data_IF_258412259782
#
_entry.id   IF_258412259782
#
_cell.length_a   1.000
_cell.length_b   1.000
_cell.length_c   1.000
_cell.angle_alpha   90.00
_cell.angle_beta   90.00
_cell.angle_gamma   90.00
#
_symmetry.space_group_name_H-M   'P 1'
#
loop_
_entity.id
_entity.type
_entity.pdbx_description
1 polymer ?
#
# COMPACT_ATOMS: atom_id res chain seq x y z
N UNK A 1 0.50 11.02 18.84
CA UNK A 1 1.18 9.25 19.58
C UNK A 1 2.29 9.11 18.56
N UNK A 2 2.94 8.27 19.25
CA UNK A 2 4.46 7.95 18.79
C UNK A 2 4.57 6.65 18.44
N UNK A 3 5.32 6.03 17.35
CA UNK A 3 5.17 4.93 17.33
C UNK A 3 6.38 4.13 17.54
N UNK A 4 7.22 4.81 18.80
CA UNK A 4 8.20 4.07 19.43
C UNK A 4 7.58 2.93 20.10
N UNK A 5 7.98 1.71 19.95
CA UNK A 5 7.87 0.44 20.65
C UNK A 5 6.87 -0.08 20.00
N UNK A 6 6.23 0.63 18.83
CA UNK A 6 5.12 -0.01 18.39
C UNK A 6 5.48 -1.41 17.44
N UNK A 7 5.18 -2.29 17.09
CA UNK A 7 5.04 -3.58 16.22
C UNK A 7 4.56 -3.27 15.03
N UNK A 8 5.24 -2.90 13.66
CA UNK A 8 4.30 -2.86 12.37
C UNK A 8 4.41 -3.55 11.24
N UNK A 9 3.43 -4.37 11.17
CA UNK A 9 3.61 -5.36 9.32
C UNK A 9 3.81 -4.85 8.26
N UNK A 10 4.24 -4.88 7.51
CA UNK A 10 4.38 -4.14 6.39
C UNK A 10 4.08 -5.21 4.88
N UNK A 11 2.63 -5.67 4.34
CA UNK A 11 2.59 -6.28 3.24
C UNK A 11 2.99 -5.67 1.82
N UNK A 12 4.05 -5.36 1.58
CA UNK A 12 4.58 -5.16 0.37
C UNK A 12 5.67 -4.18 0.91
N UNK A 13 6.40 -4.07 1.80
CA UNK A 13 7.62 -3.24 2.51
C UNK A 13 9.38 -3.66 1.97
N UNK A 14 9.11 -4.57 0.71
CA UNK A 14 10.36 -4.42 0.01
C UNK A 14 10.63 -3.27 -1.07
N UNK A 15 9.83 -2.54 -1.10
CA UNK A 15 10.49 -1.60 -1.95
C UNK A 15 9.47 0.08 -2.12
N UNK A 16 9.52 0.86 -3.03
CA UNK A 16 8.67 1.98 -3.16
C UNK A 16 7.93 2.31 -1.90
N UNK A 17 6.22 2.75 -1.86
CA UNK A 17 5.84 3.00 -1.03
C UNK A 17 6.31 1.95 0.41
N UNK A 18 6.32 1.05 0.23
CA UNK A 18 6.33 0.37 1.34
C UNK A 18 7.67 0.29 2.11
N UNK A 19 7.75 0.15 1.61
CA UNK A 19 9.86 0.58 2.01
C UNK A 19 9.75 1.90 2.92
N UNK A 20 9.44 3.16 1.96
CA UNK A 20 9.76 3.97 2.88
C UNK A 20 8.95 4.29 4.09
N UNK A 21 7.65 3.63 4.05
CA UNK A 21 6.71 3.45 5.67
C UNK A 21 7.76 2.77 6.22
N UNK A 22 8.25 1.89 5.64
CA UNK A 22 8.97 1.24 6.94
C UNK A 22 10.36 1.61 7.70
N UNK A 23 11.27 2.19 6.75
CA UNK A 23 11.99 3.39 7.22
C UNK A 23 11.60 4.82 8.03
N UNK A 24 10.50 5.14 7.68
CA UNK A 24 9.75 6.73 8.15
C UNK A 24 9.57 6.06 9.79
N UNK A 25 8.89 4.68 10.03
CA UNK A 25 8.35 4.61 11.15
C UNK A 25 9.50 3.89 11.77
N UNK A 26 10.70 3.37 11.33
CA UNK A 26 12.00 3.01 12.10
C UNK A 26 12.64 4.09 12.54
N UNK A 27 12.57 5.34 12.36
CA UNK A 27 12.91 6.64 12.53
C UNK A 27 12.42 7.24 13.84
N UNK A 28 10.72 6.68 13.76
CA UNK A 28 9.58 6.83 15.33
C UNK A 28 10.04 6.01 16.42
N UNK A 29 10.93 4.84 16.10
CA UNK A 29 11.41 3.75 17.16
C UNK A 29 10.62 2.39 16.65
N UNK A 30 9.79 2.48 15.74
CA UNK A 30 8.80 1.50 15.38
C UNK A 30 10.06 -0.23 15.65
N UNK A 31 9.40 -1.28 16.08
CA UNK A 31 10.13 -2.80 15.78
C UNK A 31 8.62 -2.86 14.11
N UNK A 32 9.89 -3.40 12.97
CA UNK A 32 9.39 -3.39 11.49
C UNK A 32 9.23 -5.31 11.22
N UNK A 33 8.30 -5.89 10.49
CA UNK A 33 8.53 -6.93 10.01
C UNK A 33 7.78 -6.58 8.61
N UNK A 34 8.50 -6.79 7.14
CA UNK A 34 8.61 -6.43 5.99
C UNK A 34 7.94 -7.65 5.41
N UNK A 35 6.98 -8.09 4.32
CA UNK A 35 6.89 -9.03 3.73
C UNK A 35 6.75 -8.62 2.23
N UNK A 36 7.52 -9.59 1.49
CA UNK A 36 6.76 -9.83 0.20
C UNK A 36 7.58 -10.93 -0.27
N UNK A 37 7.09 -11.25 -1.81
CA UNK A 37 7.29 -12.43 -2.50
C UNK A 37 8.49 -12.98 -3.01
N UNK A 38 9.70 -11.77 -3.15
CA UNK A 38 10.73 -11.60 -3.53
C UNK A 38 12.05 -11.99 -2.40
N UNK A 39 12.09 -13.07 -2.08
CA UNK A 39 13.39 -13.05 -1.05
C UNK A 39 14.39 -12.06 -1.05
N UNK A 40 15.12 -12.28 -2.14
CA UNK A 40 16.36 -11.19 -2.62
C UNK A 40 15.91 -9.72 -2.48
N UNK A 41 14.61 -9.55 -2.80
CA UNK A 41 14.03 -8.18 -2.46
C UNK A 41 14.32 -7.76 -0.83
N UNK A 42 13.35 -8.75 -0.45
CA UNK A 42 13.49 -8.93 1.59
C UNK A 42 14.92 -8.49 2.14
N UNK A 43 15.75 -9.35 1.68
CA UNK A 43 17.15 -9.34 2.10
C UNK A 43 18.05 -7.75 2.01
N UNK A 44 17.30 -6.96 0.59
CA UNK A 44 18.20 -6.30 0.18
C UNK A 44 17.53 -5.23 1.22
N UNK A 45 16.21 -5.08 1.23
CA UNK A 45 15.27 -3.86 2.12
C UNK A 45 15.58 -4.41 3.20
N UNK A 46 16.04 -5.09 4.05
CA UNK A 46 16.82 -5.19 5.35
C UNK A 46 18.25 -4.83 5.39
N UNK A 47 18.94 -4.37 4.60
CA UNK A 47 20.20 -3.87 4.63
C UNK A 47 19.84 -2.35 5.08
N UNK A 48 18.74 -2.08 4.74
CA UNK A 48 18.82 -0.12 5.00
C UNK A 48 17.45 0.01 6.31
N UNK A 49 17.18 -0.67 6.97
CA UNK A 49 16.51 -0.75 7.73
C UNK A 49 17.12 -0.83 9.27
N UNK A 50 16.83 -0.58 10.41
CA UNK A 50 17.68 -1.00 11.76
C UNK A 50 17.92 -2.16 12.03
N UNK A 51 19.08 -2.68 12.61
CA UNK A 51 19.11 -4.22 12.94
C UNK A 51 18.04 -4.40 14.26
N UNK A 52 17.77 -6.00 13.65
CA UNK A 52 16.23 -5.96 14.17
C UNK A 52 14.89 -6.14 13.87
N UNK A 53 14.71 -5.65 12.48
CA UNK A 53 13.64 -5.54 11.56
C UNK A 53 13.95 -6.91 10.92
N UNK A 54 12.16 -7.80 10.80
CA UNK A 54 11.95 -9.35 10.50
C UNK A 54 11.81 -8.95 8.69
N UNK A 55 12.35 -9.85 8.28
CA UNK A 55 11.75 -10.00 6.41
C UNK A 55 11.02 -11.72 6.78
N UNK A 56 9.95 -11.59 5.59
CA UNK A 56 9.60 -12.75 5.45
C UNK A 56 9.27 -12.93 3.86
N UNK A 57 9.57 -13.91 3.10
CA UNK A 57 8.93 -13.99 1.99
C UNK A 57 8.01 -14.82 1.98
N UNK A 58 6.53 -13.98 1.26
CA UNK A 58 5.65 -14.62 1.53
C UNK A 58 4.61 -14.30 0.26
N UNK A 59 4.14 -15.54 -0.81
CA UNK A 59 3.17 -15.13 -1.35
C UNK A 59 1.23 -14.65 -1.29
N UNK A 60 1.14 -13.38 -1.36
CA UNK A 60 0.14 -12.52 -0.62
C UNK A 60 -1.16 -13.08 -1.53
N UNK A 61 -0.89 -14.01 -2.81
CA UNK A 61 -1.97 -14.73 -3.38
C UNK A 61 -2.34 -15.86 -2.81
N UNK A 62 -1.64 -16.51 -1.97
CA UNK A 62 -2.04 -17.48 -0.92
C UNK A 62 -2.48 -17.46 0.24
N UNK A 63 -4.04 -17.70 0.44
CA UNK A 63 -4.44 -17.50 1.73
C UNK A 63 -3.89 -18.32 2.80
N UNK A 64 -3.30 -19.63 2.46
CA UNK A 64 -2.80 -20.27 3.62
C UNK A 64 -1.41 -19.93 3.73
N UNK A 65 -0.55 -19.14 3.04
CA UNK A 65 0.83 -18.59 3.71
C UNK A 65 0.11 -17.45 4.19
N UNK A 66 -0.73 -16.43 4.17
CA UNK A 66 -1.00 -15.25 4.76
C UNK A 66 -1.41 -15.68 6.53
N UNK A 67 -2.21 -17.03 6.26
CA UNK A 67 -2.73 -17.34 7.81
C UNK A 67 -1.58 -18.07 8.53
N UNK A 68 -0.92 -18.41 7.56
CA UNK A 68 0.31 -19.38 8.18
C UNK A 68 1.72 -17.92 8.89
N UNK A 69 1.49 -16.84 8.16
CA UNK A 69 2.56 -15.79 8.59
C UNK A 69 2.02 -15.25 9.60
N UNK A 70 0.46 -14.76 10.19
CA UNK A 70 0.47 -14.22 11.22
C UNK A 70 -0.15 -14.77 12.61
N UNK A 71 -0.35 -15.97 12.31
CA UNK A 71 -0.11 -17.52 13.37
C UNK A 71 1.59 -17.38 13.84
N UNK A 72 2.36 -17.04 12.80
CA UNK A 72 3.87 -17.18 13.56
C UNK A 72 4.18 -15.74 13.92
N UNK A 73 3.96 -14.74 13.37
CA UNK A 73 4.36 -13.26 14.36
C UNK A 73 3.59 -13.45 15.05
N UNK A 74 2.45 -13.28 15.87
CA UNK A 74 1.25 -13.16 16.96
C UNK A 74 1.18 -11.68 16.82
N UNK A 75 1.19 -10.89 18.08
CA UNK A 75 0.46 -9.83 18.28
C UNK A 75 1.32 -8.83 17.59
N UNK A 76 0.42 -7.52 17.22
CA UNK A 76 1.20 -6.31 16.35
C UNK A 76 0.63 -5.14 16.31
N UNK A 77 1.15 -4.14 16.68
CA UNK A 77 0.03 -2.71 16.51
C UNK A 77 -0.49 -2.29 14.93
N UNK A 78 0.54 -2.21 14.06
CA UNK A 78 -0.03 -1.76 13.14
C UNK A 78 0.16 -2.34 11.85
N UNK A 79 -0.62 -2.88 10.73
CA UNK A 79 -0.79 -3.38 9.45
C UNK A 79 -0.53 -2.18 8.37
N UNK A 80 -0.07 -2.52 7.52
CA UNK A 80 0.12 -1.60 5.97
C UNK A 80 -0.12 -2.56 5.21
N UNK A 81 -0.59 -2.53 4.05
CA UNK A 81 -0.63 -3.11 2.77
C UNK A 81 -0.46 -1.99 1.91
N UNK A 82 0.77 -2.32 1.04
CA UNK A 82 0.74 -1.79 -0.11
C UNK A 82 1.88 -2.59 -1.25
N UNK A 83 1.26 -3.80 -0.86
CA UNK A 83 1.63 -4.38 -1.89
C UNK A 83 1.06 -5.05 -3.70
N UNK A 84 1.32 -5.06 -4.31
CA UNK A 84 0.45 -5.29 -5.55
C UNK A 84 2.26 -4.97 -7.14
N UNK A 85 1.39 -5.60 -7.75
CA UNK A 85 1.87 -6.04 -9.52
C UNK A 85 2.89 -4.81 -10.19
N UNK A 86 2.84 -4.50 -10.67
CA UNK A 86 3.80 -3.82 -11.91
C UNK A 86 2.09 -3.47 -12.44
N UNK A 87 1.70 -2.20 -12.86
CA UNK A 87 0.48 -1.45 -13.77
C UNK A 87 0.77 -1.77 -15.34
N UNK A 88 -0.28 -2.07 -15.71
CA UNK A 88 -0.35 -2.34 -17.25
C UNK A 88 -1.56 -1.53 -17.01
N UNK A 89 -1.45 -0.64 -18.09
CA UNK A 89 -2.99 0.25 -18.99
C UNK A 89 -3.33 -0.54 -20.34
N UNK A 90 -4.51 -0.47 -20.34
CA UNK A 90 -5.19 -1.12 -21.77
C UNK A 90 -6.78 -0.45 -22.05
N UNK A 91 -6.81 -0.06 -23.03
CA UNK A 91 -7.85 1.02 -24.14
C UNK A 91 -8.99 -0.32 -23.59
N UNK A 92 -10.34 -0.39 -23.62
CA UNK A 92 -11.07 -1.39 -23.62
C UNK A 92 -11.10 -2.49 -25.14
N UNK A 93 -10.74 -2.03 -25.70
CA UNK A 93 -10.14 -2.87 -27.27
C UNK A 93 -9.56 -4.00 -27.08
N UNK A 94 -8.05 -3.62 -26.52
CA UNK A 94 -6.64 -4.17 -26.22
C UNK A 94 -6.81 -4.89 -24.57
N UNK A 95 -7.61 -4.58 -23.95
CA UNK A 95 -7.68 -5.21 -22.87
C UNK A 95 -8.17 -7.21 -22.61
N UNK A 96 -7.12 -7.32 -22.02
CA UNK A 96 -6.75 -8.59 -21.65
C UNK A 96 -7.84 -8.94 -20.16
N UNK A 97 -8.45 -9.63 -20.61
CA UNK A 97 -9.25 -10.15 -19.33
C UNK A 97 -9.04 -11.11 -18.73
N UNK A 98 -8.19 -11.97 -18.77
CA UNK A 98 -7.87 -12.77 -17.85
C UNK A 98 -6.72 -12.24 -16.90
N UNK A 99 -5.70 -11.40 -17.61
CA UNK A 99 -4.88 -10.23 -17.16
C UNK A 99 -5.61 -9.07 -16.07
N UNK A 100 -6.80 -8.92 -16.30
CA UNK A 100 -7.33 -8.00 -15.79
C UNK A 100 -7.78 -8.76 -14.04
N UNK A 101 -8.12 -9.94 -14.19
CA UNK A 101 -8.82 -10.85 -13.49
C UNK A 101 -7.78 -11.14 -12.26
N UNK A 102 -6.64 -11.42 -12.79
CA UNK A 102 -5.28 -11.45 -11.87
C UNK A 102 -4.92 -10.64 -11.27
N UNK A 103 -4.88 -9.17 -12.05
CA UNK A 103 -4.75 -7.79 -11.55
C UNK A 103 -5.42 -7.83 -9.99
N UNK A 104 -6.42 -8.17 -10.00
CA UNK A 104 -7.17 -8.08 -8.69
C UNK A 104 -6.62 -9.29 -7.36
N UNK A 105 -6.11 -10.46 -7.71
CA UNK A 105 -5.74 -10.99 -7.27
C UNK A 105 -4.96 -10.70 -5.78
N UNK A 106 -3.32 -10.00 -5.62
CA UNK A 106 -3.05 -9.56 -4.63
C UNK A 106 -3.48 -8.03 -4.31
N UNK A 107 -3.75 -7.28 -5.45
CA UNK A 107 -4.22 -5.98 -5.06
C UNK A 107 -5.67 -5.90 -3.69
N UNK A 108 -6.66 -6.89 -4.58
CA UNK A 108 -8.10 -6.85 -3.75
C UNK A 108 -8.11 -8.09 -2.79
N UNK A 109 -7.63 -9.52 -3.30
CA UNK A 109 -8.18 -10.77 -2.45
C UNK A 109 -6.93 -10.76 -1.67
N UNK A 110 -5.86 -10.83 -2.18
CA UNK A 110 -4.78 -10.33 -1.02
C UNK A 110 -4.98 -9.38 -0.03
N UNK A 111 -5.33 -8.43 -0.01
CA UNK A 111 -5.77 -7.55 0.83
C UNK A 111 -6.79 -7.78 2.13
N UNK A 112 -7.80 -8.08 1.48
CA UNK A 112 -8.81 -8.59 2.23
C UNK A 112 -8.43 -9.89 3.04
N UNK A 113 -7.62 -11.10 2.66
CA UNK A 113 -7.03 -11.63 3.14
C UNK A 113 -6.52 -11.87 4.87
N UNK A 114 -5.63 -10.59 4.04
CA UNK A 114 -4.54 -10.05 5.14
C UNK A 114 -4.88 -9.22 6.17
N UNK A 115 -6.56 -8.47 5.92
CA UNK A 115 -6.94 -7.92 6.73
C UNK A 115 -8.15 -9.50 7.96
N UNK A 116 -8.67 -10.79 7.24
CA UNK A 116 -9.07 -11.51 7.55
C UNK A 116 -8.36 -12.17 8.86
N UNK A 117 -7.01 -12.72 8.36
CA UNK A 117 -6.25 -13.17 9.25
C UNK A 117 -5.32 -12.53 10.18
N UNK A 118 -5.45 -11.26 10.00
CA UNK A 118 -4.45 -9.67 10.31
C UNK A 118 -5.08 -9.65 11.56
N UNK A 119 -5.93 -9.16 11.28
CA UNK A 119 -7.11 -8.39 12.71
C UNK A 119 -7.13 -8.98 13.92
N UNK A 120 -7.21 -10.63 13.87
CA UNK A 120 -7.19 -10.82 15.36
C UNK A 120 -6.28 -10.88 16.39
N UNK A 121 -5.04 -10.25 15.24
CA UNK A 121 -3.87 -10.17 16.25
C UNK A 121 -3.32 -8.83 16.25
N UNK A 122 -3.89 -7.75 15.95
CA UNK A 122 -3.49 -6.73 16.25
C UNK A 122 -4.19 -5.75 17.42
N UNK A 123 -3.69 -5.64 18.45
CA UNK A 123 -3.24 -5.43 19.75
C UNK A 123 -4.56 -4.06 19.61
N UNK A 124 -4.93 -3.58 21.07
CA UNK A 124 -6.03 -2.76 21.38
C UNK A 124 -5.09 -1.09 20.51
N UNK A 125 -6.09 -0.52 20.12
CA UNK A 125 -5.44 0.87 20.09
C UNK A 125 -5.13 0.69 18.08
N UNK A 126 -4.69 -0.57 17.94
CA UNK A 126 -3.97 -0.54 16.22
C UNK A 126 -5.22 0.24 15.25
N UNK A 127 -4.46 -0.50 13.70
CA UNK A 127 -4.91 0.32 12.92
C UNK A 127 -4.64 -0.65 11.21
N UNK A 128 -5.23 -0.80 10.46
CA UNK A 128 -4.93 -1.23 9.27
C UNK A 128 -4.67 0.23 7.87
N UNK A 129 -4.40 0.00 7.41
CA UNK A 129 -3.77 1.31 6.50
C UNK A 129 -2.88 0.48 5.04
N UNK A 130 -4.47 0.47 4.29
CA UNK A 130 -4.57 0.04 2.75
C UNK A 130 -4.24 1.34 1.69
N UNK A 131 -3.61 0.55 0.83
CA UNK A 131 -3.52 1.40 -0.49
C UNK A 131 -4.41 1.64 -1.63
N UNK A 132 -4.70 2.40 -1.90
CA UNK A 132 -5.69 3.19 -3.41
C UNK A 132 -5.05 3.87 -4.66
N UNK A 133 -5.52 4.42 -4.91
CA UNK A 133 -5.18 5.70 -6.24
C UNK A 133 -5.67 6.77 -6.85
N UNK A 134 -5.45 7.88 -7.19
CA UNK A 134 -6.13 8.62 -7.39
C UNK A 134 -7.14 8.46 -8.95
N UNK A 135 -6.43 7.23 -9.47
CA UNK A 135 -7.88 6.34 -10.83
C UNK A 135 -9.01 6.25 -9.80
N UNK A 136 -9.38 6.13 -8.37
CA UNK A 136 -10.64 6.18 -8.09
C UNK A 136 -11.70 7.25 -8.51
N UNK A 137 -11.10 7.95 -8.33
CA UNK A 137 -11.43 9.03 -8.27
C UNK A 137 -11.90 10.30 -9.69
N UNK A 138 -10.69 9.89 -10.75
CA UNK A 138 -9.88 10.96 -11.55
C UNK A 138 -9.21 9.93 -12.58
N UNK A 139 -10.18 8.84 -13.63
CA UNK A 139 -9.97 8.08 -14.61
C UNK A 139 -9.46 8.95 -15.33
N UNK A 140 -8.67 8.33 -16.55
CA UNK A 140 -8.47 8.19 -18.00
C UNK A 140 -8.67 7.42 -18.44
N UNK A 141 -8.58 7.44 -19.83
CA UNK A 141 -8.75 6.40 -21.40
C UNK A 141 -7.64 5.35 -20.92
N UNK A 142 -7.82 3.77 -20.80
CA UNK A 142 -7.07 2.86 -20.34
C UNK A 142 -6.72 2.37 -18.93
N UNK A 143 -7.77 3.42 -18.03
CA UNK A 143 -7.45 3.15 -16.97
C UNK A 143 -8.96 2.33 -16.09
N UNK A 144 -9.75 1.49 -16.80
CA UNK A 144 -10.76 0.76 -16.50
C UNK A 144 -10.56 0.10 -15.35
N UNK A 145 -9.37 -1.11 -15.65
CA UNK A 145 -9.07 -1.52 -14.38
C UNK A 145 -8.26 -1.17 -13.28
N UNK A 146 -7.48 0.22 -13.13
CA UNK A 146 -6.85 0.32 -12.32
C UNK A 146 -8.10 1.24 -11.02
N UNK A 147 -8.91 2.00 -12.14
CA UNK A 147 -9.82 2.65 -11.44
C UNK A 147 -10.87 1.66 -10.54
N UNK A 148 -11.11 0.63 -10.90
CA UNK A 148 -12.35 -0.30 -10.68
C UNK A 148 -11.39 -0.59 -9.09
N UNK A 149 -10.18 -1.57 -9.16
CA UNK A 149 -9.60 -2.14 -7.98
C UNK A 149 -9.72 -0.97 -6.82
N UNK A 150 -9.00 0.17 -7.15
CA UNK A 150 -9.34 1.66 -6.09
C UNK A 150 -10.51 1.69 -5.52
N UNK A 151 -11.62 2.13 -6.63
CA UNK A 151 -12.47 2.17 -6.01
C UNK A 151 -13.29 1.18 -5.23
N UNK A 152 -13.20 -0.61 -5.62
CA UNK A 152 -13.34 -1.30 -4.24
C UNK A 152 -12.22 -1.55 -3.16
N UNK A 153 -11.48 -1.08 -3.49
CA UNK A 153 -10.15 -0.67 -2.02
C UNK A 153 -10.95 0.04 -0.87
N UNK A 154 -11.27 1.38 -1.20
CA UNK A 154 -12.07 2.00 -0.45
C UNK A 154 -13.13 1.40 -0.18
N UNK A 155 -13.87 1.12 -0.57
CA UNK A 155 -15.66 -0.16 -0.41
C UNK A 155 -14.94 -0.60 0.85
N UNK A 156 -13.88 -1.45 0.39
CA UNK A 156 -13.26 -2.22 1.12
C UNK A 156 -13.43 -1.86 2.80
N UNK A 157 -12.56 -0.84 2.86
CA UNK A 157 -11.82 -0.02 3.55
C UNK A 157 -13.52 0.17 4.08
N UNK A 158 -14.46 1.24 4.09
CA UNK A 158 -15.38 1.68 4.48
C UNK A 158 -16.02 0.44 5.36
N UNK A 159 -15.93 -0.87 4.54
CA UNK A 159 -16.46 -2.07 5.21
C UNK A 159 -16.04 -2.45 6.72
N UNK A 160 -14.57 -2.86 6.82
CA UNK A 160 -14.00 -3.45 7.40
C UNK A 160 -13.52 -1.96 8.79
N UNK A 161 -13.65 -1.02 8.31
CA UNK A 161 -13.88 0.17 9.70
C UNK A 161 -15.07 -0.03 10.59
N UNK A 162 -16.14 -0.75 9.75
CA UNK A 162 -17.75 -0.95 10.45
C UNK A 162 -17.39 -2.48 11.21
N UNK A 163 -16.60 -3.44 10.44
CA UNK A 163 -16.60 -4.47 10.98
C UNK A 163 -15.72 -5.13 12.02
N UNK A 164 -14.64 -4.70 12.06
CA UNK A 164 -13.51 -4.90 12.43
C UNK A 164 -13.32 -3.57 13.59
N UNK A 165 -14.29 -2.46 14.09
CA UNK A 165 -14.37 -1.94 15.02
C UNK A 165 -14.04 -2.69 16.81
N UNK A 166 -13.20 -2.29 17.46
CA UNK A 166 -12.50 -0.83 17.16
C UNK A 166 -11.17 -0.78 16.57
N UNK A 167 -10.82 -1.94 16.12
CA UNK A 167 -9.30 -1.80 14.93
C UNK A 167 -9.58 -0.66 14.35
N UNK A 168 -9.15 0.31 13.50
CA UNK A 168 -9.16 1.81 12.72
C UNK A 168 -8.28 0.95 11.48
N UNK A 169 -9.55 1.60 10.42
CA UNK A 169 -9.40 0.88 9.16
C UNK A 169 -9.08 2.01 8.09
N UNK A 170 -8.28 2.25 7.25
CA UNK A 170 -8.15 3.10 6.68
C UNK A 170 -7.37 2.88 4.89
N UNK A 171 -7.34 4.39 4.48
CA UNK A 171 -6.71 3.87 3.57
C UNK A 171 -6.32 5.08 2.43
N UNK A 172 -4.70 5.10 2.13
CA UNK A 172 -4.05 6.11 1.18
C UNK A 172 -4.77 6.04 0.21
N UNK A 173 -4.92 7.27 -0.41
CA UNK A 173 -4.76 6.88 -2.16
C UNK A 173 -3.96 8.11 -3.14
N UNK A 174 -2.78 7.30 -3.07
CA UNK A 174 -1.69 7.96 -4.08
C UNK A 174 -2.06 9.15 -5.23
N UNK A 175 -1.24 9.97 -5.55
CA UNK A 175 -1.05 10.34 -6.98
C UNK A 175 -0.14 9.64 -7.90
N UNK A 176 0.01 10.34 -8.68
CA UNK A 176 1.87 9.62 -9.11
C UNK A 176 2.63 9.44 -8.49
N UNK A 177 3.73 8.78 -7.90
CA UNK A 177 4.18 8.57 -7.42
C UNK A 177 5.48 7.46 -8.21
N UNK A 178 7.09 7.96 -7.80
CA UNK A 178 8.42 7.49 -8.30
C UNK A 178 8.06 5.79 -7.85
N UNK A 179 8.02 5.22 -8.10
CA UNK A 179 7.73 3.46 -7.63
C UNK A 179 8.28 2.64 -8.60
N UNK A 180 8.60 1.51 -7.67
CA UNK A 180 8.79 0.10 -8.97
C UNK A 180 7.02 -0.47 -10.02
N UNK A 181 6.11 0.45 -9.41
CA UNK A 181 4.70 0.39 -9.83
C UNK A 181 4.76 0.25 -11.67
N UNK A 182 6.01 1.16 -11.57
CA UNK A 182 6.08 1.60 -13.30
C UNK A 182 7.13 0.84 -13.94
N UNK A 183 8.01 0.16 -12.84
CA UNK A 183 8.85 -0.45 -13.44
C UNK A 183 8.88 -1.49 -15.13
N UNK A 184 7.73 -1.66 -15.32
CA UNK A 184 7.31 -2.66 -16.71
C UNK A 184 7.03 -1.60 -17.89
N UNK A 185 7.39 -0.13 -17.63
CA UNK A 185 7.59 0.58 -18.54
C UNK A 185 8.76 1.11 -19.11
N UNK A 186 9.11 1.58 -20.60
CA UNK A 186 10.60 1.95 -20.66
C UNK A 186 10.48 3.16 -20.01
N UNK A 187 12.05 3.12 -19.60
CA UNK A 187 12.83 4.29 -18.96
C UNK A 187 12.13 6.09 -19.79
N UNK A 188 12.53 6.00 -20.87
CA UNK A 188 12.11 7.10 -21.39
C UNK A 188 10.32 7.53 -21.69
N UNK A 189 9.68 6.29 -21.17
CA UNK A 189 8.01 6.53 -21.32
C UNK A 189 7.69 7.01 -19.47
N UNK A 190 8.20 6.53 -18.81
CA UNK A 190 8.50 6.91 -18.05
C UNK A 190 8.90 8.40 -17.32
N UNK A 191 9.76 8.67 -17.60
CA UNK A 191 10.28 9.82 -17.19
C UNK A 191 9.49 11.27 -18.51
N UNK A 192 8.62 10.94 -19.42
CA UNK A 192 7.47 11.58 -19.81
C UNK A 192 6.51 11.72 -19.22
N UNK A 193 5.95 10.78 -18.72
CA UNK A 193 4.90 10.34 -17.87
C UNK A 193 5.26 11.20 -16.61
N UNK A 194 6.32 11.00 -15.98
CA UNK A 194 6.52 12.13 -14.71
C UNK A 194 6.60 13.60 -14.91
N UNK A 195 7.33 14.04 -16.03
CA UNK A 195 7.19 15.24 -16.66
C UNK A 195 5.88 15.54 -16.85
N UNK A 196 5.03 15.09 -17.84
CA UNK A 196 3.63 15.58 -18.11
C UNK A 196 2.95 16.01 -17.32
N UNK A 197 3.16 15.11 -16.47
CA UNK A 197 2.13 15.17 -14.75
C UNK A 197 2.61 16.23 -13.95
N UNK A 198 3.92 16.41 -13.41
CA UNK A 198 4.17 17.45 -12.86
C UNK A 198 3.80 18.79 -13.44
N UNK A 199 3.83 19.14 -14.65
CA UNK A 199 3.27 19.91 -15.84
C UNK A 199 1.70 20.35 -15.02
N UNK A 200 1.17 19.18 -14.72
CA UNK A 200 -0.06 19.18 -14.14
C UNK A 200 -0.82 19.67 -12.80
N UNK A 201 0.07 18.84 -12.21
CA UNK A 201 0.12 18.82 -10.77
C UNK A 201 0.15 20.30 -10.44
N UNK A 202 -0.96 20.60 -9.30
CA UNK A 202 -0.61 21.89 -8.44
C UNK A 202 0.69 22.31 -8.01
N UNK A 203 1.49 21.18 -7.07
CA UNK A 203 3.00 21.36 -6.52
C UNK A 203 3.83 21.19 -7.25
N UNK A 204 3.22 20.72 -8.85
CA UNK A 204 4.51 20.96 -10.15
C UNK A 204 5.41 20.01 -9.84
N UNK A 205 5.28 18.51 -9.34
CA UNK A 205 6.25 17.84 -9.05
C UNK A 205 4.89 16.10 -8.59
N UNK A 206 6.09 15.23 -9.42
CA UNK A 206 5.28 13.60 -9.03
C UNK A 206 5.79 13.36 -7.43
N UNK A 207 4.70 12.40 -6.75
CA UNK A 207 5.46 12.10 -5.32
C UNK A 207 6.31 11.58 -5.27
N UNK A 208 7.17 11.50 -4.10
CA UNK A 208 8.15 10.52 -3.65
C UNK A 208 7.55 9.47 -3.00
N UNK A 209 8.28 8.57 -2.48
CA UNK A 209 7.49 7.08 -1.54
C UNK A 209 7.84 7.64 -0.25
N UNK A 210 8.89 8.49 0.01
CA UNK A 210 9.00 9.29 1.61
C UNK A 210 7.90 10.36 2.11
N UNK A 211 7.20 10.91 1.01
CA UNK A 211 6.57 12.08 1.06
C UNK A 211 4.64 11.45 1.21
N UNK A 212 4.45 10.00 0.65
CA UNK A 212 3.47 8.92 0.79
C UNK A 212 3.73 8.16 2.57
N UNK A 213 4.93 8.11 2.90
CA UNK A 213 4.98 7.20 4.16
C UNK A 213 4.34 8.26 5.04
N UNK A 214 4.38 9.75 5.58
CA UNK A 214 3.82 10.46 6.68
C UNK A 214 2.23 10.33 6.17
N UNK A 215 2.02 10.00 5.42
CA UNK A 215 0.33 10.28 5.21
C UNK A 215 -0.34 8.36 6.19
N UNK A 216 0.55 7.34 5.80
CA UNK A 216 0.53 6.05 6.37
C UNK A 216 0.73 6.26 7.98
N UNK A 217 2.11 6.65 8.69
CA UNK A 217 2.10 7.11 10.01
C UNK A 217 1.25 8.02 10.71
N UNK A 218 0.68 9.20 9.57
CA UNK A 218 -0.70 9.90 10.09
C UNK A 218 -1.79 9.08 11.01
N UNK A 219 -1.81 7.87 9.90
CA UNK A 219 -3.19 7.10 9.82
C UNK A 219 -3.20 5.90 11.19
N UNK A 220 -1.64 6.06 10.87
CA UNK A 220 -1.23 4.95 13.00
C UNK A 220 -1.28 5.88 14.07
N UNK A 221 -1.14 6.74 13.88
CA UNK A 221 -1.30 7.48 15.15
C UNK A 221 -1.80 8.41 15.45
N UNK A 222 -2.76 8.24 14.74
CA UNK A 222 -3.98 9.23 15.28
C UNK A 222 -5.24 8.32 15.75
N UNK A 223 -6.09 8.71 16.43
CA UNK A 223 -7.09 7.90 17.37
C UNK A 223 -8.85 8.08 16.86
N UNK A 224 -8.99 8.97 16.03
CA UNK A 224 -10.34 8.62 15.47
C UNK A 224 -10.79 8.93 14.61
N UNK A 225 -9.92 8.54 13.58
CA UNK A 225 -10.38 8.70 11.93
C UNK A 225 -10.03 7.14 11.36
N UNK A 226 -11.89 6.66 11.42
CA UNK A 226 -11.44 5.34 10.92
C UNK A 226 -12.43 5.27 9.50
N UNK A 227 -12.35 4.17 8.56
CA UNK A 227 -12.93 4.45 7.14
C UNK A 227 -12.69 5.51 6.04
N UNK A 228 -11.31 6.32 6.50
CA UNK A 228 -11.27 7.48 5.77
C UNK A 228 -10.30 7.00 4.85
N UNK A 229 -10.46 8.09 3.60
CA UNK A 229 -9.42 8.26 2.78
C UNK A 229 -8.48 9.06 2.33
N UNK A 230 -7.57 8.60 2.59
CA UNK A 230 -6.48 10.53 2.46
C UNK A 230 -5.24 10.50 1.64
N UNK A 231 -5.85 11.38 0.58
CA UNK A 231 -5.51 11.76 -1.18
C UNK A 231 -4.01 12.43 -0.49
N UNK A 232 -3.20 12.06 -1.16
CA UNK A 232 -1.76 12.35 -1.54
C UNK A 232 -1.35 12.17 -2.60
N UNK A 233 -1.76 13.25 -3.40
CA UNK A 233 -1.46 13.65 -4.53
C UNK A 233 -1.11 14.75 -6.07
N UNK A 234 -0.62 15.66 -4.44
CA UNK A 234 -0.33 16.59 -5.80
C UNK A 234 -0.99 17.93 -6.18
N UNK A 235 -2.42 18.08 -5.63
CA UNK A 235 -3.64 18.30 -6.11
C UNK A 235 -4.34 17.65 -7.39
N UNK A 236 -3.77 16.62 -7.62
CA UNK A 236 -4.11 15.73 -8.99
C UNK A 236 -5.59 15.48 -8.99
N UNK A 237 -6.20 15.78 -7.69
CA UNK A 237 -7.65 15.37 -7.53
C UNK A 237 -8.75 16.59 -7.98
N UNK A 238 -7.76 18.05 -8.34
CA UNK A 238 -8.30 18.93 -8.61
C UNK A 238 -8.41 19.70 -9.74
N UNK A 239 -7.45 18.94 -10.55
CA UNK A 239 -7.26 19.27 -12.12
C UNK A 239 -7.21 18.40 -13.27
#
# INVERSE_FOLDING_TARGET
MTLNGKRLVLLGGSSGIGLAVAQAAAREGASLVIVSSNRARVDAALKSLPAGAQGHAVDLGSEAAIQALFAELGGFDHLAYTAGENLQLATLDTLDLDWARGFFGIRYWGALTAAKHGAPFIRPGGSITFTSGLAATRPHAGWSVASSICGAMEGLTRALAVELAPVRVNIVSPGVVKSPLWDAMPQAERDALYAGMAEKLLLKHVGEPEELAESYLYLMKQTYGTGQVIGADGGGALV
#
